data_IF_478379296491
#
_entry.id   IF_478379296491
#
_cell.length_a   1.000
_cell.length_b   1.000
_cell.length_c   1.000
_cell.angle_alpha   90.00
_cell.angle_beta   90.00
_cell.angle_gamma   90.00
#
_symmetry.space_group_name_H-M   'P 1'
#
loop_
_entity.id
_entity.type
_entity.pdbx_description
1 polymer ?
#
# COMPACT_ATOMS: atom_id res chain seq x y z
N UNK A 1 18.55 20.38 -1.82
CA UNK A 1 17.36 21.07 -0.60
C UNK A 1 16.65 20.01 0.26
N UNK A 2 15.68 19.39 -0.03
CA UNK A 2 15.13 18.42 1.10
C UNK A 2 15.87 17.93 1.91
N UNK A 3 17.46 17.09 1.01
CA UNK A 3 17.89 16.12 1.94
C UNK A 3 18.83 16.91 2.72
N UNK A 4 19.32 18.09 2.40
CA UNK A 4 20.11 19.03 3.40
C UNK A 4 18.86 19.46 4.52
N UNK A 5 18.00 19.62 4.38
CA UNK A 5 17.48 20.16 5.43
C UNK A 5 17.30 18.73 6.54
N UNK A 6 16.81 17.76 5.80
CA UNK A 6 16.79 16.35 6.66
C UNK A 6 17.49 15.42 5.56
N UNK A 7 18.86 14.52 6.12
CA UNK A 7 19.28 13.78 5.62
C UNK A 7 18.85 12.35 5.84
N UNK A 8 17.82 12.24 7.05
CA UNK A 8 17.31 11.20 7.01
C UNK A 8 15.46 10.84 6.91
N UNK A 9 15.39 12.10 5.88
CA UNK A 9 14.35 11.44 4.96
C UNK A 9 14.01 10.26 4.20
N UNK A 10 12.84 9.43 4.89
CA UNK A 10 12.67 8.20 4.10
C UNK A 10 12.13 8.28 3.05
N UNK A 11 11.50 9.51 2.65
CA UNK A 11 11.21 9.70 1.29
C UNK A 11 11.10 10.88 0.69
N UNK A 12 11.37 11.41 -0.31
CA UNK A 12 11.22 12.98 -0.61
C UNK A 12 9.59 13.58 -0.52
N UNK A 13 8.68 12.46 -0.80
CA UNK A 13 7.30 12.85 -0.56
C UNK A 13 7.00 12.89 1.00
N UNK A 14 7.78 12.89 1.89
CA UNK A 14 7.71 13.04 3.14
C UNK A 14 8.20 14.62 3.86
N UNK A 15 8.49 15.12 2.50
CA UNK A 15 9.52 16.40 2.78
C UNK A 15 7.48 17.35 2.59
N UNK A 16 7.71 18.50 3.44
CA UNK A 16 6.86 19.85 3.32
C UNK A 16 6.70 20.27 2.60
N UNK A 17 7.46 20.67 1.17
CA UNK A 17 7.66 21.08 0.44
C UNK A 17 6.93 20.22 -0.92
N UNK A 18 7.20 18.98 -1.16
CA UNK A 18 6.77 18.23 -1.94
C UNK A 18 5.49 17.76 -1.84
N UNK A 19 5.01 17.69 0.02
CA UNK A 19 3.91 17.29 0.21
C UNK A 19 2.73 18.45 -0.20
N UNK A 20 3.41 19.50 -0.24
CA UNK A 20 2.30 20.76 -0.40
C UNK A 20 2.22 21.02 -1.91
N UNK A 21 3.00 20.83 -2.76
CA UNK A 21 3.16 20.85 -4.64
C UNK A 21 2.10 19.78 -4.91
N UNK A 22 2.73 18.26 -4.26
CA UNK A 22 1.75 17.20 -5.16
C UNK A 22 0.50 17.43 -4.43
N UNK A 23 0.01 17.79 -3.57
CA UNK A 23 -0.91 18.05 -2.96
C UNK A 23 -2.19 18.46 -3.89
N UNK A 24 -1.28 20.13 -4.22
CA UNK A 24 -2.39 20.60 -5.40
C UNK A 24 -2.73 20.03 -6.59
N UNK A 25 -1.68 19.10 -6.69
CA UNK A 25 -2.02 18.57 -8.35
C UNK A 25 -2.94 17.26 -8.40
N UNK A 26 -3.02 16.56 -7.12
CA UNK A 26 -4.00 15.30 -6.99
C UNK A 26 -5.15 15.35 -7.61
N UNK A 27 -5.95 16.61 -7.34
CA UNK A 27 -7.59 16.55 -8.17
C UNK A 27 -7.66 16.37 -9.23
N UNK A 28 -6.36 17.11 -10.21
CA UNK A 28 -6.01 16.89 -11.47
C UNK A 28 -5.64 16.11 -11.67
N UNK A 29 -4.53 15.35 -11.50
CA UNK A 29 -4.41 13.35 -11.71
C UNK A 29 -5.33 13.12 -11.67
N UNK A 30 -6.00 13.51 -10.83
CA UNK A 30 -7.16 11.51 -11.11
C UNK A 30 -8.03 12.45 -11.94
N UNK A 31 -8.58 13.05 -12.15
CA UNK A 31 -9.60 13.49 -13.39
C UNK A 31 -8.60 13.02 -14.56
N UNK A 32 -7.20 13.08 -14.92
CA UNK A 32 -7.19 13.00 -16.02
C UNK A 32 -6.43 11.06 -16.52
N UNK A 33 -6.15 10.63 -15.22
CA UNK A 33 -6.34 9.15 -15.35
C UNK A 33 -7.45 8.36 -15.62
N UNK A 34 -8.78 9.16 -14.75
CA UNK A 34 -10.18 8.56 -14.94
C UNK A 34 -10.61 8.80 -16.24
N UNK A 35 -10.08 10.06 -16.61
CA UNK A 35 -10.66 10.46 -18.13
C UNK A 35 -9.68 9.50 -19.18
N UNK A 36 -8.48 9.18 -19.11
CA UNK A 36 -7.79 8.19 -20.21
C UNK A 36 -8.20 7.02 -20.17
N UNK A 37 -9.06 6.38 -19.00
CA UNK A 37 -8.98 4.80 -18.89
C UNK A 37 -10.40 4.87 -19.35
N UNK A 38 -11.38 5.77 -18.83
CA UNK A 38 -12.54 5.89 -19.57
C UNK A 38 -12.55 5.64 -21.28
N UNK A 39 -11.59 6.66 -21.94
CA UNK A 39 -11.58 7.20 -23.33
C UNK A 39 -10.34 5.75 -24.00
N UNK A 40 -10.28 4.98 -23.17
CA UNK A 40 -9.15 4.16 -23.69
C UNK A 40 -7.38 4.54 -24.06
N UNK A 41 -7.13 5.69 -23.62
CA UNK A 41 -5.84 6.22 -23.86
C UNK A 41 -4.47 5.31 -23.10
N UNK A 42 -3.82 4.96 -23.31
CA UNK A 42 -2.42 4.40 -22.68
C UNK A 42 -1.97 5.66 -21.58
N UNK A 43 -1.94 5.65 -20.64
CA UNK A 43 -0.93 6.61 -19.71
C UNK A 43 -0.57 6.27 -18.29
N UNK A 44 0.15 5.11 -18.97
CA UNK A 44 0.96 3.53 -17.84
C UNK A 44 1.79 4.32 -16.77
N UNK A 45 2.06 5.94 -16.86
CA UNK A 45 3.06 6.62 -16.07
C UNK A 45 2.68 7.49 -15.04
N UNK A 46 1.20 7.59 -15.60
CA UNK A 46 0.51 8.73 -14.96
C UNK A 46 -0.31 7.52 -13.69
N UNK A 47 -0.90 6.89 -14.46
CA UNK A 47 -1.57 5.61 -13.02
C UNK A 47 -0.98 5.31 -12.47
N UNK A 48 0.17 4.41 -12.75
CA UNK A 48 1.18 3.68 -11.90
C UNK A 48 1.64 4.55 -10.74
N UNK A 49 2.27 5.62 -10.80
CA UNK A 49 2.77 6.76 -9.80
C UNK A 49 1.34 7.31 -8.91
N UNK A 50 0.41 7.69 -9.88
CA UNK A 50 -0.74 8.29 -8.46
C UNK A 50 -1.43 6.86 -7.82
N UNK A 51 -1.41 5.64 -8.33
CA UNK A 51 -1.09 4.03 -7.66
C UNK A 51 0.03 4.23 -6.66
N UNK A 52 0.57 4.43 -6.70
CA UNK A 52 1.88 4.01 -6.00
C UNK A 52 1.66 5.85 -4.84
N UNK A 53 1.67 6.83 -5.00
CA UNK A 53 1.33 7.84 -4.04
C UNK A 53 0.23 7.78 -3.19
N UNK A 54 -1.00 7.02 -3.38
CA UNK A 54 -2.11 5.98 -2.99
C UNK A 54 -1.64 5.25 -1.59
N UNK A 55 -0.78 4.43 -2.40
CA UNK A 55 -0.11 3.35 -1.59
C UNK A 55 0.57 3.63 -0.96
N UNK A 56 1.39 4.77 -0.69
CA UNK A 56 2.72 5.11 -0.01
C UNK A 56 1.58 6.06 1.33
N UNK A 57 1.18 6.82 1.05
CA UNK A 57 0.18 7.18 2.51
C UNK A 57 -0.83 6.19 3.02
N UNK A 58 -1.21 4.93 2.41
CA UNK A 58 -1.96 4.50 3.07
C UNK A 58 -1.62 3.99 4.47
N UNK A 59 -2.37 3.87 5.62
CA UNK A 59 -2.24 3.67 6.84
C UNK A 59 -2.07 1.65 6.71
N UNK A 60 -3.40 1.19 6.33
CA UNK A 60 -3.45 -0.06 5.63
C UNK A 60 -3.63 -0.41 4.12
N UNK A 61 -2.86 -1.31 4.12
CA UNK A 61 -2.93 -1.96 2.77
C UNK A 61 -3.77 -3.04 2.26
N UNK A 62 -4.64 -3.46 1.04
CA UNK A 62 -5.07 -4.81 1.16
C UNK A 62 -3.91 -6.09 1.36
N UNK A 63 -2.85 -5.74 1.13
CA UNK A 63 -2.33 -7.06 2.00
C UNK A 63 -1.99 -7.86 2.84
N UNK A 64 -3.01 -7.61 3.57
CA UNK A 64 -3.80 -8.19 4.56
C UNK A 64 -4.17 -10.04 3.41
N UNK A 65 -4.93 -9.57 2.51
CA UNK A 65 -5.88 -10.62 2.02
C UNK A 65 -4.64 -11.36 1.27
N UNK A 66 -3.60 -10.62 0.80
CA UNK A 66 -2.36 -11.73 0.18
C UNK A 66 -2.11 -12.35 1.36
N UNK A 67 -1.52 -11.82 2.48
CA UNK A 67 -1.34 -12.46 3.74
C UNK A 67 -2.30 -14.22 4.17
N UNK A 68 -3.55 -14.11 3.81
CA UNK A 68 -4.33 -14.66 4.41
C UNK A 68 -4.71 -15.48 3.39
N UNK A 69 -4.33 -15.47 1.49
CA UNK A 69 -4.10 -16.43 0.83
C UNK A 69 -3.28 -17.50 0.89
N UNK A 70 -2.17 -16.58 1.18
CA UNK A 70 -0.88 -17.53 1.43
C UNK A 70 -0.70 -18.31 2.59
N UNK A 71 -1.10 -18.23 3.48
CA UNK A 71 -1.66 -18.94 4.87
C UNK A 71 -2.62 -20.27 4.49
N UNK A 72 -3.63 -19.47 3.58
CA UNK A 72 -4.73 -20.51 2.93
C UNK A 72 -3.94 -21.89 2.30
N UNK A 73 -3.02 -21.37 1.52
CA UNK A 73 -2.89 -22.64 0.49
C UNK A 73 -1.55 -22.93 0.54
N UNK A 74 -0.66 -22.74 1.94
CA UNK A 74 0.71 -23.30 1.42
C UNK A 74 1.17 -22.78 2.99
N UNK A 75 0.11 -22.56 4.26
CA UNK A 75 0.82 -22.33 5.46
C UNK A 75 1.78 -21.76 5.82
N UNK A 76 1.82 -20.69 5.20
CA UNK A 76 2.87 -19.21 4.96
C UNK A 76 2.54 -18.41 6.25
N UNK A 77 1.94 -18.95 7.04
CA UNK A 77 1.06 -18.21 8.56
C UNK A 77 1.21 -16.73 8.13
N UNK A 78 0.90 -15.91 9.48
CA UNK A 78 0.95 -14.07 9.36
C UNK A 78 0.72 -13.74 10.67
N UNK A 79 1.12 -12.27 10.70
CA UNK A 79 1.57 -11.37 12.03
C UNK A 79 -0.25 -10.85 11.84
N UNK A 80 -0.51 -10.95 13.46
CA UNK A 80 -2.08 -9.90 13.46
C UNK A 80 -1.49 -8.36 13.93
N UNK A 81 -2.59 -7.43 14.09
CA UNK A 81 -1.87 -6.28 14.17
C UNK A 81 -2.45 -6.08 15.75
N UNK A 82 -3.65 -6.49 16.43
CA UNK A 82 -3.64 -6.79 17.90
C UNK A 82 -3.16 -7.58 18.57
N UNK A 83 -2.24 -8.73 18.35
CA UNK A 83 -1.27 -9.81 18.79
C UNK A 83 0.11 -9.45 18.33
N UNK A 84 0.83 -10.10 19.30
CA UNK A 84 1.94 -10.22 19.41
C UNK A 84 2.80 -11.67 18.32
N UNK A 85 3.58 -12.03 17.94
CA UNK A 85 3.57 -13.29 17.34
C UNK A 85 3.34 -13.77 15.86
N UNK A 86 3.51 -15.24 15.31
CA UNK A 86 2.83 -15.61 14.54
C UNK A 86 1.52 -17.01 14.07
N UNK A 87 0.65 -16.62 13.46
CA UNK A 87 -0.49 -16.78 13.36
C UNK A 87 -0.88 -17.70 12.61
N UNK A 88 -1.36 -19.09 12.16
CA UNK A 88 -1.81 -19.49 11.39
C UNK A 88 -3.41 -20.24 11.60
N UNK A 89 -4.04 -20.37 10.12
CA UNK A 89 -5.78 -20.79 10.49
C UNK A 89 -5.41 -22.41 9.78
N UNK A 90 -6.25 -23.34 10.04
CA UNK A 90 -6.76 -24.19 9.60
C UNK A 90 -8.03 -23.89 8.81
N UNK A 91 -7.92 -22.87 7.27
CA UNK A 91 -8.61 -22.81 6.55
C UNK A 91 -9.48 -23.73 6.09
N UNK A 92 -9.27 -25.01 6.03
CA UNK A 92 -10.26 -26.17 5.63
C UNK A 92 -10.26 -27.09 6.56
N UNK A 93 -10.36 -26.87 7.44
CA UNK A 93 -10.30 -27.57 8.37
C UNK A 93 -11.32 -27.13 9.43
N UNK A 94 -11.29 -26.82 10.62
CA UNK A 94 -12.16 -26.55 11.92
C UNK A 94 -12.09 -24.83 11.90
N UNK A 95 -11.10 -24.41 10.82
CA UNK A 95 -11.02 -22.99 11.01
C UNK A 95 -10.14 -22.18 12.27
N UNK A 96 -9.64 -22.70 12.81
CA UNK A 96 -8.67 -22.90 14.56
C UNK A 96 -7.25 -22.15 13.93
N UNK A 97 -7.71 -21.14 14.53
CA UNK A 97 -6.29 -20.12 14.70
C UNK A 97 -5.29 -20.76 15.75
N UNK A 98 -3.68 -21.37 15.33
CA UNK A 98 -2.65 -21.23 16.42
C UNK A 98 -1.65 -20.45 16.09
N UNK A 99 -1.12 -19.82 17.41
CA UNK A 99 0.25 -19.20 17.43
C UNK A 99 1.58 -20.24 17.07
N UNK A 100 2.44 -19.80 16.46
CA UNK A 100 3.56 -21.05 15.74
C UNK A 100 4.80 -20.27 16.77
N UNK A 101 4.86 -19.63 17.60
CA UNK A 101 6.16 -19.06 18.47
C UNK A 101 5.69 -18.75 19.76
#
# INVERSE_FOLDING_TARGET
EAYSRNPKLPLLLSDEYFTTEIAKCIPAWRRIVAFAAASGYPVPVFASTLSYYDSVRAERLPAALVQAQRDYFGAHTYKRVDAEGTFHVEWTEDRRETKQD
#
